data_IF_599030106352
#
_entry.id   IF_599030106352
#
_cell.length_a   1.000
_cell.length_b   1.000
_cell.length_c   1.000
_cell.angle_alpha   90.00
_cell.angle_beta   90.00
_cell.angle_gamma   90.00
#
_symmetry.space_group_name_H-M   'P 1'
#
loop_
_entity.id
_entity.type
_entity.pdbx_description
1 polymer ?
#
# COMPACT_ATOMS: atom_id res chain seq x y z
N UNK A 1 12.22 4.55 -0.66
CA UNK A 1 13.31 4.68 -0.11
C UNK A 1 14.04 6.13 0.78
N UNK A 2 13.46 7.47 -0.28
CA UNK A 2 13.72 8.34 0.80
C UNK A 2 12.55 9.10 1.70
N UNK A 3 11.30 8.30 1.90
CA UNK A 3 10.65 8.69 3.25
C UNK A 3 11.20 7.94 4.49
N UNK A 4 11.72 7.04 3.93
CA UNK A 4 12.40 6.16 5.32
C UNK A 4 13.79 7.24 6.09
N UNK A 5 14.34 7.52 5.14
CA UNK A 5 16.28 8.23 6.01
C UNK A 5 15.36 9.90 5.68
N UNK A 6 14.08 10.36 5.52
CA UNK A 6 13.85 11.55 6.01
C UNK A 6 13.44 11.85 7.50
N UNK A 7 12.26 10.69 7.52
CA UNK A 7 11.84 10.50 9.27
C UNK A 7 12.88 10.26 9.92
N UNK A 8 13.94 9.10 9.46
CA UNK A 8 14.89 9.06 10.25
C UNK A 8 15.84 10.05 11.15
N UNK A 9 16.31 10.89 9.85
CA UNK A 9 17.01 12.41 9.90
C UNK A 9 16.70 13.25 10.50
N UNK A 10 15.08 13.28 10.30
CA UNK A 10 14.69 14.02 11.10
C UNK A 10 14.02 13.89 12.93
N UNK A 11 13.64 12.64 13.33
CA UNK A 11 14.37 12.10 14.82
C UNK A 11 15.55 12.42 15.27
N UNK A 12 16.65 11.97 14.28
CA UNK A 12 18.03 12.27 14.93
C UNK A 12 18.47 13.91 14.91
N UNK A 13 17.79 14.33 14.47
CA UNK A 13 17.96 16.00 14.56
C UNK A 13 17.06 17.08 15.68
N UNK A 14 16.01 16.04 16.12
CA UNK A 14 15.01 16.74 16.95
C UNK A 14 14.28 17.67 16.15
N UNK A 15 14.08 18.11 14.68
CA UNK A 15 13.39 18.35 14.29
C UNK A 15 11.69 18.05 13.61
N UNK A 16 11.47 16.54 14.25
CA UNK A 16 10.29 15.92 14.08
C UNK A 16 9.34 16.53 14.25
N UNK A 17 8.02 17.75 12.91
CA UNK A 17 7.46 18.50 13.40
C UNK A 17 6.31 17.82 12.91
N UNK A 18 5.30 17.63 13.74
CA UNK A 18 3.45 17.07 13.17
C UNK A 18 3.50 18.30 11.81
N UNK A 19 3.96 18.84 11.17
CA UNK A 19 3.65 19.83 9.92
C UNK A 19 4.90 18.93 9.21
N UNK A 20 5.86 18.36 9.34
CA UNK A 20 6.51 17.66 8.62
C UNK A 20 5.88 16.06 8.13
N UNK A 21 5.30 15.79 8.88
CA UNK A 21 4.47 14.55 8.90
C UNK A 21 3.57 14.40 7.84
N UNK A 22 2.87 15.76 7.59
CA UNK A 22 1.74 15.67 7.02
C UNK A 22 2.49 16.17 5.52
N UNK A 23 3.23 17.08 5.23
CA UNK A 23 4.38 17.06 3.99
C UNK A 23 4.62 16.00 3.67
N UNK A 24 5.30 14.98 4.74
CA UNK A 24 5.49 13.78 3.66
C UNK A 24 4.99 12.60 3.91
N UNK A 25 3.63 12.41 4.26
CA UNK A 25 2.76 11.80 4.36
C UNK A 25 1.68 11.72 3.10
N UNK A 26 1.27 12.95 2.92
CA UNK A 26 0.02 13.47 1.28
C UNK A 26 0.88 13.18 -0.13
N UNK A 27 2.15 13.59 -0.01
CA UNK A 27 2.67 13.27 -1.50
C UNK A 27 2.96 11.85 -1.32
N UNK A 28 3.31 11.29 -0.40
CA UNK A 28 3.49 9.62 -0.47
C UNK A 28 2.47 8.91 -1.02
N UNK A 29 1.18 9.45 -0.54
CA UNK A 29 -0.12 8.34 -0.98
C UNK A 29 -0.22 8.88 -2.31
N UNK A 30 -0.27 10.02 -2.76
CA UNK A 30 -0.50 10.48 -4.17
C UNK A 30 0.30 9.62 -5.09
N UNK A 31 2.03 9.22 -4.73
CA UNK A 31 2.92 8.59 -5.31
C UNK A 31 2.55 6.63 -5.51
N UNK A 32 2.06 6.42 -3.90
CA UNK A 32 1.61 4.93 -3.54
C UNK A 32 0.46 4.38 -5.06
N UNK A 33 -0.50 5.44 -4.69
CA UNK A 33 -1.35 5.81 -5.81
C UNK A 33 -1.42 5.56 -7.12
N UNK A 34 -0.92 6.57 -7.59
CA UNK A 34 0.07 6.56 -9.13
C UNK A 34 0.77 4.99 -9.16
N UNK A 35 1.51 4.76 -8.67
CA UNK A 35 2.18 3.37 -8.62
C UNK A 35 1.48 2.49 -8.51
N UNK A 36 0.38 2.14 -8.43
CA UNK A 36 -0.54 0.61 -8.43
C UNK A 36 -1.54 0.72 -9.63
N UNK A 37 -1.74 2.66 -9.52
CA UNK A 37 -2.78 2.26 -10.85
C UNK A 37 -2.04 2.43 -12.35
N UNK A 38 -0.51 2.98 -12.06
CA UNK A 38 0.41 2.65 -13.37
C UNK A 38 0.49 0.79 -13.76
N UNK A 39 0.90 -0.06 -12.63
CA UNK A 39 1.27 -1.07 -12.63
C UNK A 39 -0.05 -1.99 -13.38
N UNK A 40 -1.64 -1.40 -13.11
CA UNK A 40 -2.49 -1.68 -13.56
C UNK A 40 -2.95 -1.32 -14.97
N UNK A 41 -2.41 -0.73 -15.88
CA UNK A 41 -1.32 -0.13 -17.17
C UNK A 41 -0.45 -0.78 -17.94
N UNK A 42 0.34 -1.33 -17.16
CA UNK A 42 1.08 -2.21 -17.81
C UNK A 42 1.07 -3.64 -18.39
N UNK A 43 2.00 -3.65 -19.25
CA UNK A 43 1.96 -5.39 -19.68
C UNK A 43 0.95 -6.40 -18.89
N UNK A 44 0.01 -6.77 -19.29
CA UNK A 44 -0.45 -8.25 -18.50
C UNK A 44 -1.24 -7.61 -17.43
N UNK A 45 -0.88 -6.56 -17.03
CA UNK A 45 -1.60 -5.66 -16.02
C UNK A 45 -3.26 -5.41 -16.11
N UNK A 46 -4.39 -5.05 -14.88
CA UNK A 46 -6.09 -5.20 -15.30
C UNK A 46 -6.16 -3.82 -14.45
N UNK A 47 -6.37 -2.63 -15.22
CA UNK A 47 -6.85 -1.77 -14.71
C UNK A 47 -7.37 -0.92 -13.62
N UNK A 48 -8.81 -1.70 -13.83
CA UNK A 48 -9.80 -2.04 -12.35
C UNK A 48 -8.61 -2.32 -11.19
N UNK A 49 -8.13 -3.40 -11.33
CA UNK A 49 -7.20 -4.40 -10.38
C UNK A 49 -6.29 -3.10 -9.61
N UNK A 50 -5.72 -2.20 -10.70
CA UNK A 50 -5.09 -1.50 -10.47
C UNK A 50 -6.04 0.09 -9.75
N UNK A 51 -6.96 0.32 -10.15
CA UNK A 51 -7.61 1.46 -9.11
C UNK A 51 -8.39 0.65 -7.94
N UNK A 52 -8.70 -0.56 -8.11
CA UNK A 52 -9.20 -1.76 -6.88
C UNK A 52 -8.21 -1.16 -5.56
N UNK A 53 -6.61 -1.63 -6.11
CA UNK A 53 -5.69 -2.21 -4.94
C UNK A 53 -5.27 -0.56 -4.70
N UNK A 54 -5.62 0.88 -5.50
CA UNK A 54 -4.98 1.77 -4.75
C UNK A 54 -6.18 2.34 -3.73
N UNK A 55 -7.15 2.16 -4.15
CA UNK A 55 -8.86 2.73 -3.20
C UNK A 55 -8.35 1.51 -2.38
N UNK A 56 -7.99 0.62 -1.85
CA UNK A 56 -7.80 -0.72 -0.65
C UNK A 56 -6.53 0.23 0.04
N UNK A 57 -5.75 0.65 -0.89
CA UNK A 57 -4.02 0.51 -0.10
C UNK A 57 -4.27 2.11 0.69
N UNK A 58 -5.20 3.36 0.18
CA UNK A 58 -5.79 4.56 0.79
C UNK A 58 -6.58 4.16 1.88
N UNK A 59 -7.26 3.29 1.62
CA UNK A 59 -8.22 3.30 3.04
C UNK A 59 -7.79 2.46 3.84
N UNK A 60 -6.62 1.81 4.06
CA UNK A 60 -5.86 1.24 5.17
C UNK A 60 -5.29 2.44 5.75
N UNK A 61 -4.94 3.35 4.70
CA UNK A 61 -4.37 5.07 5.44
C UNK A 61 -5.18 5.28 6.18
N UNK A 62 -6.30 5.80 5.62
CA UNK A 62 -7.40 6.91 5.79
C UNK A 62 -8.33 5.55 7.58
N UNK A 63 -8.43 4.51 7.32
CA UNK A 63 -8.69 3.64 8.95
C UNK A 63 -8.04 4.46 9.71
N UNK A 64 -6.45 4.52 9.74
CA UNK A 64 -5.31 4.68 10.67
C UNK A 64 -5.09 5.96 10.88
N UNK A 65 -5.28 6.64 10.95
CA UNK A 65 -6.15 8.61 10.35
C UNK A 65 -7.39 8.75 10.86
N UNK A 66 -8.50 8.18 11.20
CA UNK A 66 -9.63 8.29 11.61
C UNK A 66 -9.25 8.13 13.04
N UNK A 67 -8.65 6.30 13.02
CA UNK A 67 -8.52 6.15 14.32
C UNK A 67 -7.32 6.85 15.60
N UNK A 68 -6.73 7.65 14.64
CA UNK A 68 -5.89 8.45 15.56
C UNK A 68 -6.62 9.74 16.15
N UNK A 69 -7.58 10.01 15.22
CA UNK A 69 -8.37 10.79 15.50
C UNK A 69 -9.22 10.93 16.55
N UNK A 70 -9.93 9.90 16.33
CA UNK A 70 -10.53 8.78 17.78
C UNK A 70 -9.71 8.61 18.74
N UNK A 71 -8.44 8.61 19.15
CA UNK A 71 -7.99 8.82 20.25
C UNK A 71 -7.56 7.36 20.71
N UNK A 72 -7.52 6.17 19.40
CA UNK A 72 -6.75 5.26 19.27
C UNK A 72 -5.17 5.17 18.96
N UNK A 73 -4.34 4.69 19.65
CA UNK A 73 -2.59 4.61 19.10
C UNK A 73 -2.84 4.20 17.46
N UNK A 74 -1.33 4.10 17.28
CA UNK A 74 -1.34 4.66 15.16
C UNK A 74 -1.20 2.92 15.83
N UNK A 75 -1.81 2.22 15.04
CA UNK A 75 -1.56 0.71 14.57
C UNK A 75 -1.83 0.67 12.91
N UNK A 76 -0.17 0.09 13.04
CA UNK A 76 0.61 -0.11 11.50
C UNK A 76 0.30 -1.96 11.60
N UNK A 77 -0.23 -2.46 12.10
CA UNK A 77 -0.54 -3.97 11.89
C UNK A 77 -1.17 -4.04 10.46
N UNK A 78 -1.11 -5.48 9.63
CA UNK A 78 -1.36 -6.25 8.71
C UNK A 78 -0.53 -6.68 7.70
N UNK A 79 -0.44 -8.03 6.91
CA UNK A 79 0.20 -8.53 6.33
C UNK A 79 0.71 -7.56 5.10
N UNK A 80 0.01 -6.66 4.35
CA UNK A 80 0.27 -5.79 3.62
C UNK A 80 0.25 -4.41 3.74
N UNK A 81 1.41 -4.10 4.67
CA UNK A 81 1.68 -2.93 5.10
C UNK A 81 2.31 -2.39 4.12
N UNK A 82 2.87 -0.96 4.18
CA UNK A 82 3.16 -0.33 3.07
C UNK A 82 4.25 -0.29 2.42
N UNK A 83 5.52 -0.67 3.56
CA UNK A 83 6.69 -1.71 2.84
C UNK A 83 6.50 -2.70 2.16
N UNK A 84 6.23 -3.36 2.70
CA UNK A 84 5.59 -4.87 2.23
C UNK A 84 4.71 -4.55 0.12
N UNK A 85 3.88 -3.80 0.42
CA UNK A 85 2.81 -3.58 -1.07
C UNK A 85 4.05 -2.58 -1.90
N UNK A 86 4.93 -1.72 -1.67
CA UNK A 86 6.06 -0.90 -2.27
C UNK A 86 6.80 -2.09 -3.10
N UNK A 87 7.57 -2.88 -1.75
CA UNK A 87 8.59 -3.64 -2.57
C UNK A 87 7.60 -4.19 -3.60
N UNK A 88 6.49 -5.40 -3.52
CA UNK A 88 6.39 -6.50 -4.75
C UNK A 88 5.43 -5.37 -5.76
N UNK A 89 5.26 -4.03 -5.93
CA UNK A 89 4.94 -3.35 -6.83
C UNK A 89 6.99 -3.24 -7.77
N UNK A 90 7.89 -2.94 -6.98
CA UNK A 90 8.99 -2.95 -7.23
C UNK A 90 9.54 -3.63 -7.81
N UNK A 91 9.48 -4.76 -7.01
CA UNK A 91 9.87 -6.15 -7.71
C UNK A 91 9.29 -6.57 -9.49
N UNK A 92 8.03 -6.53 -9.50
CA UNK A 92 7.61 -6.74 -10.23
C UNK A 92 7.87 -5.89 -11.90
N UNK A 93 7.85 -3.99 -11.23
CA UNK A 93 8.22 -4.01 -12.32
C UNK A 93 9.75 -3.62 -12.75
N UNK A 94 10.56 -4.50 -12.32
CA UNK A 94 11.96 -4.50 -12.26
C UNK A 94 12.37 -5.98 -13.27
N UNK A 95 10.82 -6.98 -12.64
CA UNK A 95 10.64 -7.67 -13.42
C UNK A 95 9.84 -7.84 -14.95
N UNK A 96 8.91 -7.38 -14.83
CA UNK A 96 8.68 -6.37 -16.29
C UNK A 96 8.99 -5.60 -17.22
N UNK A 97 10.51 -5.44 -16.44
CA UNK A 97 11.37 -4.11 -17.29
C UNK A 97 12.20 -5.29 -17.75
N UNK A 98 12.69 -6.80 -17.11
CA UNK A 98 14.19 -7.40 -17.46
C UNK A 98 13.50 -8.89 -18.45
N UNK A 99 12.39 -9.20 -18.23
CA UNK A 99 11.65 -10.03 -18.54
C UNK A 99 11.04 -9.99 -19.31
N UNK A 100 11.03 -10.76 -20.81
CA UNK A 100 10.14 -10.58 -21.86
C UNK A 100 9.09 -11.03 -22.07
N UNK A 101 8.08 -10.26 -23.03
CA UNK A 101 6.65 -10.18 -22.87
C UNK A 101 6.25 -11.88 -23.05
N UNK A 102 6.66 -12.79 -23.58
CA UNK A 102 5.84 -13.59 -23.20
C UNK A 102 6.73 -14.95 -22.13
N UNK A 103 7.17 -14.22 -21.49
CA UNK A 103 7.42 -14.80 -19.85
C UNK A 103 6.26 -13.86 -18.88
N UNK A 104 6.00 -12.89 -19.38
CA UNK A 104 4.29 -11.77 -18.35
C UNK A 104 3.58 -12.71 -18.15
N UNK A 105 3.27 -13.06 -19.43
CA UNK A 105 2.02 -14.13 -19.09
C UNK A 105 1.79 -15.54 -17.98
N UNK A 106 0.92 -15.96 -17.07
CA UNK A 106 0.55 -16.54 -16.69
C UNK A 106 -0.42 -17.63 -16.78
N UNK A 107 -0.03 -19.11 -17.19
CA UNK A 107 -1.00 -19.77 -17.87
C UNK A 107 -1.86 -20.47 -16.48
N UNK A 108 -2.76 -19.61 -15.94
CA UNK A 108 -3.49 -20.26 -15.08
C UNK A 108 -5.14 -20.66 -16.28
N UNK A 109 -5.08 -21.85 -16.49
CA UNK A 109 -6.39 -22.03 -17.23
C UNK A 109 -7.32 -20.67 -18.07
N UNK A 110 -8.41 -21.30 -17.90
CA UNK A 110 -9.27 -20.04 -18.71
C UNK A 110 -9.18 -18.84 -18.60
N UNK A 111 -8.46 -17.52 -17.74
CA UNK A 111 -8.01 -16.67 -17.73
C UNK A 111 -6.11 -16.67 -17.55
N UNK A 112 -5.63 -16.11 -18.51
CA UNK A 112 -4.32 -16.24 -18.24
C UNK A 112 -3.83 -14.71 -17.69
N UNK A 113 -4.26 -14.13 -16.36
CA UNK A 113 -3.91 -12.87 -16.03
C UNK A 113 -2.44 -12.44 -15.91
N UNK A 114 -1.71 -11.57 -16.62
CA UNK A 114 -0.44 -11.48 -16.36
C UNK A 114 0.16 -11.23 -15.18
N UNK A 115 1.70 -11.95 -15.18
CA UNK A 115 2.22 -10.49 -13.32
C UNK A 115 1.81 -9.82 -12.93
N UNK A 116 1.45 -8.92 -13.50
CA UNK A 116 0.97 -7.16 -12.99
C UNK A 116 -0.33 -7.60 -12.42
N UNK A 117 -1.27 -8.26 -13.22
CA UNK A 117 -2.47 -8.04 -12.39
C UNK A 117 -2.62 -9.32 -11.13
N UNK A 118 -2.17 -10.21 -11.14
CA UNK A 118 -1.72 -11.71 -10.56
C UNK A 118 -1.11 -11.04 -9.03
N UNK A 119 -0.06 -9.43 -9.05
CA UNK A 119 0.44 -8.88 -8.28
C UNK A 119 -1.02 -7.94 -7.48
N UNK A 120 -1.50 -7.15 -8.29
CA UNK A 120 -2.58 -6.47 -7.94
C UNK A 120 -3.34 -6.92 -7.38
N UNK A 121 -4.10 -8.33 -7.23
CA UNK A 121 -4.70 -8.94 -7.22
C UNK A 121 -4.54 -9.27 -5.26
N UNK A 122 -3.30 -9.61 -5.35
CA UNK A 122 -2.45 -9.68 -4.29
C UNK A 122 -2.33 -8.90 -2.98
N UNK A 123 -1.84 -7.79 -3.72
CA UNK A 123 -2.28 -6.29 -3.03
C UNK A 123 -3.84 -5.87 -2.64
N UNK A 124 -4.48 -5.68 -3.79
CA UNK A 124 -5.76 -5.65 -2.93
C UNK A 124 -6.56 -6.42 -2.02
N UNK A 125 -6.45 -8.28 -2.69
CA UNK A 125 -7.02 -8.73 -1.23
C UNK A 125 -6.14 -8.62 0.01
N UNK A 126 -4.71 -8.30 0.30
CA UNK A 126 -4.02 -7.95 1.30
C UNK A 126 -4.24 -6.43 2.02
N UNK A 127 -4.81 -5.99 1.21
CA UNK A 127 -5.22 -4.16 1.88
C UNK A 127 -6.47 -4.51 2.07
N UNK A 128 -7.48 -5.41 2.20
CA UNK A 128 -8.92 -4.98 2.41
C UNK A 128 -8.44 -5.90 3.74
N UNK A 129 -7.78 -6.75 3.89
CA UNK A 129 -7.61 -7.80 5.00
C UNK A 129 -6.62 -7.03 5.88
N UNK A 130 -5.98 -6.04 5.73
CA UNK A 130 -5.37 -5.07 6.60
C UNK A 130 -6.07 -3.82 6.99
N UNK A 131 -7.39 -3.71 6.12
CA UNK A 131 -8.59 -2.53 6.66
C UNK A 131 -9.05 -2.99 7.65
N UNK A 132 -9.99 -4.58 7.59
CA UNK A 132 -10.51 -5.32 8.47
C UNK A 132 -10.11 -5.58 9.58
N UNK A 133 -8.61 -6.00 9.85
CA UNK A 133 -8.44 -5.93 11.02
C UNK A 133 -7.88 -4.83 11.27
N UNK A 134 -7.49 -3.82 10.99
CA UNK A 134 -6.82 -2.42 11.80
C UNK A 134 -8.10 -1.84 12.22
N UNK A 135 -9.59 -1.74 11.52
CA UNK A 135 -11.00 -1.57 12.04
C UNK A 135 -11.15 -2.34 13.34
N UNK A 136 -10.91 -3.37 13.08
CA UNK A 136 -11.45 -3.96 14.41
C UNK A 136 -10.91 -4.23 15.57
N UNK A 137 -9.14 -3.64 15.37
CA UNK A 137 -8.53 -3.51 16.62
C UNK A 137 -8.68 -2.42 16.90
N UNK A 138 -8.76 -1.12 16.56
CA UNK A 138 -9.21 -0.14 16.61
C UNK A 138 -10.55 0.53 17.44
N UNK A 139 -11.59 -0.40 17.11
CA UNK A 139 -12.56 -0.62 17.55
C UNK A 139 -12.82 -1.29 18.54
N UNK A 140 -11.62 -2.31 19.26
CA UNK A 140 -11.61 -3.00 20.06
C UNK A 140 -11.00 -2.11 21.25
N UNK A 141 -9.96 -1.19 20.73
CA UNK A 141 -9.36 -0.36 22.02
C UNK A 141 -10.21 0.44 22.12
N UNK A 142 -10.90 1.32 21.52
CA UNK A 142 -11.91 2.37 21.87
C UNK A 142 -13.14 1.99 22.79
N UNK A 143 -13.78 0.62 22.92
CA UNK A 143 -14.22 0.24 23.54
C UNK A 143 -13.64 -0.51 24.89
N UNK A 144 -12.52 -0.58 24.88
CA UNK A 144 -11.64 -0.93 26.38
C UNK A 144 -11.06 -0.09 26.70
N UNK A 145 -10.98 1.59 25.84
CA UNK A 145 -10.58 2.57 27.29
C UNK A 145 -11.16 3.04 28.26
N UNK A 146 -10.70 3.23 29.09
CA UNK A 146 -11.22 3.56 30.58
C UNK A 146 -12.19 4.88 30.26
#
# INVERSE_FOLDING_TARGET
MANLFDGMVAIERGTASKVGELFNEVPDRVSDTAALVGLGYAAGGDVLLGYGAALAAMMTAYVRAVGKGAGAPNDFCGPMAKQQRMFLVTMVSIFCAAAPVAWQRLPLGCCTPGVPAAVLLVILAGSLATVVRRLWRIGARLKGAP
#
